data_IF_709873526319
#
_entry.id   IF_709873526319
#
_cell.length_a   1.000
_cell.length_b   1.000
_cell.length_c   1.000
_cell.angle_alpha   90.00
_cell.angle_beta   90.00
_cell.angle_gamma   90.00
#
_symmetry.space_group_name_H-M   'P 1'
#
loop_
_entity.id
_entity.type
_entity.pdbx_description
1 polymer ?
#
# COMPACT_ATOMS: atom_id res chain seq x y z
N UNK A 1 -7.83 31.43 -89.05
CA UNK A 1 -7.99 30.45 -88.22
C UNK A 1 -7.20 31.52 -86.64
N UNK A 2 -8.43 31.42 -85.98
CA UNK A 2 -8.82 32.23 -84.44
C UNK A 2 -8.63 30.96 -83.50
N UNK A 3 -7.17 31.37 -82.88
CA UNK A 3 -7.09 30.61 -81.29
C UNK A 3 -7.42 30.82 -80.29
N UNK A 4 -8.40 29.96 -79.78
CA UNK A 4 -9.68 29.84 -78.70
C UNK A 4 -8.60 29.97 -77.54
N UNK A 5 -8.49 31.10 -76.79
CA UNK A 5 -8.04 31.11 -75.79
C UNK A 5 -8.59 30.93 -74.38
N UNK A 6 -8.00 29.68 -73.74
CA UNK A 6 -8.97 29.09 -72.45
C UNK A 6 -9.12 29.92 -71.13
N UNK A 7 -10.44 30.45 -71.00
CA UNK A 7 -10.18 31.37 -69.90
C UNK A 7 -10.51 30.29 -68.65
N UNK A 8 -9.24 30.03 -68.10
CA UNK A 8 -9.46 29.57 -66.84
C UNK A 8 -9.64 30.28 -65.88
N UNK A 9 -11.06 30.23 -64.84
CA UNK A 9 -11.45 30.78 -64.13
C UNK A 9 -10.93 31.56 -62.71
N UNK A 10 -10.44 32.34 -62.56
CA UNK A 10 -9.90 32.72 -61.42
C UNK A 10 -10.84 32.16 -60.22
N UNK A 11 -11.19 31.71 -60.01
CA UNK A 11 -12.21 30.93 -58.60
C UNK A 11 -11.20 31.00 -57.88
N UNK A 12 -11.33 32.50 -57.26
CA UNK A 12 -11.15 31.88 -55.45
C UNK A 12 -10.02 31.14 -54.76
N UNK A 13 -9.17 32.41 -53.99
CA UNK A 13 -8.24 31.95 -52.98
C UNK A 13 -9.10 32.67 -52.20
N UNK A 14 -10.29 32.23 -51.98
CA UNK A 14 -11.42 32.05 -51.13
C UNK A 14 -10.79 32.38 -49.57
N UNK A 15 -11.24 33.30 -48.32
CA UNK A 15 -10.69 33.40 -47.25
C UNK A 15 -11.53 32.42 -46.58
N UNK A 16 -12.54 32.06 -47.03
CA UNK A 16 -13.42 30.91 -46.94
C UNK A 16 -12.71 29.57 -46.15
N UNK A 17 -11.57 28.95 -47.44
CA UNK A 17 -10.49 27.78 -47.56
C UNK A 17 -9.95 27.43 -46.62
N UNK A 18 -8.92 29.01 -46.22
CA UNK A 18 -8.24 29.00 -45.17
C UNK A 18 -9.19 29.12 -43.65
N UNK A 19 -10.60 29.68 -43.54
CA UNK A 19 -11.40 29.53 -42.48
C UNK A 19 -11.46 28.47 -42.31
N UNK A 20 -12.02 27.79 -43.32
CA UNK A 20 -12.22 25.95 -43.38
C UNK A 20 -11.15 24.87 -42.62
N UNK A 21 -9.90 25.40 -42.84
CA UNK A 21 -8.97 24.77 -42.38
C UNK A 21 -8.22 25.19 -41.10
N UNK A 22 -8.36 26.80 -40.54
CA UNK A 22 -8.12 27.00 -39.15
C UNK A 22 -9.34 26.23 -38.16
N UNK A 23 -11.05 25.86 -38.77
CA UNK A 23 -11.96 25.31 -37.87
C UNK A 23 -11.27 23.96 -37.88
N UNK A 24 -11.05 23.32 -39.02
CA UNK A 24 -10.50 22.08 -39.11
C UNK A 24 -9.25 22.00 -38.28
N UNK A 25 -7.82 22.59 -37.96
CA UNK A 25 -7.20 22.56 -36.79
C UNK A 25 -8.00 22.84 -35.53
N UNK A 26 -8.93 23.93 -35.30
CA UNK A 26 -9.16 23.99 -33.95
C UNK A 26 -10.11 22.77 -33.29
N UNK A 27 -10.82 22.42 -34.56
CA UNK A 27 -11.26 20.88 -34.19
C UNK A 27 -10.62 20.09 -33.47
N UNK A 28 -9.71 19.46 -34.29
CA UNK A 28 -8.79 18.11 -34.10
C UNK A 28 -7.61 19.06 -32.60
N UNK A 29 -7.74 20.33 -32.20
CA UNK A 29 -7.28 20.78 -31.03
C UNK A 29 -8.61 20.48 -29.83
N UNK A 30 -9.21 20.78 -29.98
CA UNK A 30 -10.41 20.80 -29.25
C UNK A 30 -10.51 19.22 -28.78
N UNK A 31 -10.43 18.06 -29.80
CA UNK A 31 -10.46 16.77 -29.40
C UNK A 31 -9.42 16.07 -29.16
N UNK A 32 -8.18 16.66 -29.43
CA UNK A 32 -7.00 16.68 -28.33
C UNK A 32 -6.71 16.58 -26.62
N UNK A 33 -7.20 18.12 -26.98
CA UNK A 33 -7.79 18.83 -25.40
C UNK A 33 -8.44 17.84 -24.82
N UNK A 34 -9.48 17.42 -25.43
CA UNK A 34 -10.89 16.70 -24.88
C UNK A 34 -10.08 15.21 -24.10
N UNK A 35 -9.32 14.60 -25.39
CA UNK A 35 -8.88 13.18 -25.33
C UNK A 35 -7.56 13.77 -23.89
N UNK A 36 -7.08 14.50 -23.72
CA UNK A 36 -5.76 14.43 -23.02
C UNK A 36 -6.24 14.39 -21.49
N UNK A 37 -7.42 15.90 -21.21
CA UNK A 37 -8.35 16.07 -20.10
C UNK A 37 -9.31 14.30 -19.42
N UNK A 38 -9.99 14.12 -20.69
CA UNK A 38 -10.79 12.80 -20.49
C UNK A 38 -9.47 11.35 -19.78
N UNK A 39 -8.24 11.63 -20.60
CA UNK A 39 -7.49 10.76 -20.19
C UNK A 39 -6.85 10.63 -18.23
N UNK A 40 -6.75 12.33 -18.30
CA UNK A 40 -6.03 12.44 -17.01
C UNK A 40 -7.61 12.04 -15.95
N UNK A 41 -8.57 12.42 -16.04
CA UNK A 41 -9.73 11.93 -15.36
C UNK A 41 -9.81 10.81 -15.29
N UNK A 42 -9.74 10.08 -16.52
CA UNK A 42 -10.14 8.35 -16.00
C UNK A 42 -8.69 7.97 -14.84
N UNK A 43 -7.74 7.88 -14.97
CA UNK A 43 -6.59 8.03 -14.12
C UNK A 43 -6.58 8.24 -12.89
N UNK A 44 -7.36 9.50 -12.82
CA UNK A 44 -7.73 10.17 -11.33
C UNK A 44 -9.41 9.43 -10.54
N UNK A 45 -10.03 8.98 -11.25
CA UNK A 45 -11.23 8.34 -10.98
C UNK A 45 -11.08 6.96 -10.80
N UNK A 46 -9.89 6.22 -11.60
CA UNK A 46 -9.24 4.64 -11.32
C UNK A 46 -9.00 4.62 -9.91
N UNK A 47 -7.65 5.92 -9.38
CA UNK A 47 -7.35 6.14 -7.74
C UNK A 47 -8.22 6.15 -7.11
N UNK A 48 -9.45 6.78 -7.18
CA UNK A 48 -10.69 6.86 -6.34
C UNK A 48 -11.20 5.62 -5.77
N UNK A 49 -11.60 4.67 -7.13
CA UNK A 49 -12.18 3.71 -7.13
C UNK A 49 -11.42 2.68 -5.95
N UNK A 50 -10.29 2.28 -6.15
CA UNK A 50 -9.27 1.27 -4.90
C UNK A 50 -9.53 1.73 -3.82
N UNK A 51 -10.11 3.31 -3.26
CA UNK A 51 -10.55 3.77 -1.63
C UNK A 51 -11.64 3.94 -1.44
N UNK A 52 -12.74 3.97 -2.83
CA UNK A 52 -14.04 3.80 -2.24
C UNK A 52 -14.81 2.93 -1.37
N UNK A 53 -15.14 3.31 -0.55
CA UNK A 53 -15.92 3.06 0.50
C UNK A 53 -15.03 2.38 2.08
N UNK A 54 -13.56 2.57 1.23
CA UNK A 54 -12.62 2.33 3.00
C UNK A 54 -12.35 3.61 3.69
N UNK A 55 -13.02 4.06 4.40
CA UNK A 55 -12.81 5.74 5.11
C UNK A 55 -11.39 5.91 5.77
N UNK A 56 -11.15 4.28 6.98
CA UNK A 56 -9.95 4.16 7.44
C UNK A 56 -8.77 3.72 7.40
N UNK A 57 -7.41 4.82 6.69
CA UNK A 57 -6.69 4.67 5.71
C UNK A 57 -5.63 4.83 6.75
N UNK A 58 -4.34 4.35 6.44
CA UNK A 58 -3.18 4.35 7.09
C UNK A 58 -1.62 3.75 6.22
N UNK A 59 -0.35 4.00 6.80
CA UNK A 59 0.44 3.46 5.97
C UNK A 59 1.56 2.39 6.37
N UNK A 60 2.06 1.71 6.09
CA UNK A 60 3.42 1.54 6.51
C UNK A 60 4.89 2.15 6.12
N UNK A 61 5.37 1.98 6.94
CA UNK A 61 6.56 2.69 6.82
C UNK A 61 7.94 2.20 7.86
N UNK A 62 9.19 2.61 7.18
CA UNK A 62 10.27 1.82 7.71
C UNK A 62 11.60 2.92 7.36
N UNK A 63 12.80 2.57 7.43
CA UNK A 63 13.95 3.74 7.66
C UNK A 63 14.06 3.97 6.30
N UNK A 64 13.65 3.54 5.22
CA UNK A 64 13.95 4.12 4.03
C UNK A 64 12.67 5.59 3.84
N UNK A 65 11.70 5.72 4.60
CA UNK A 65 10.71 6.46 4.66
C UNK A 65 11.62 8.06 5.58
N UNK A 66 13.07 7.60 5.20
CA UNK A 66 13.43 8.88 6.47
C UNK A 66 12.95 9.77 7.68
N UNK A 67 12.41 11.02 7.86
CA UNK A 67 11.79 11.77 8.88
C UNK A 67 10.45 11.53 8.78
N UNK A 68 10.05 10.89 9.76
CA UNK A 68 8.35 11.48 9.69
C UNK A 68 7.74 12.54 10.83
N UNK A 69 7.01 13.04 9.99
CA UNK A 69 6.01 13.70 10.99
C UNK A 69 4.24 13.05 11.13
N UNK A 70 4.27 12.45 12.39
CA UNK A 70 3.04 11.91 12.49
C UNK A 70 1.80 12.46 12.65
N UNK A 71 2.03 13.98 13.11
CA UNK A 71 1.05 14.52 13.74
C UNK A 71 0.49 15.04 12.47
N UNK A 72 1.35 15.84 11.40
CA UNK A 72 1.24 15.80 10.08
C UNK A 72 0.09 15.11 9.28
N UNK A 73 0.63 13.53 9.60
CA UNK A 73 -0.24 12.35 8.65
C UNK A 73 -1.77 11.89 9.73
N UNK A 74 -1.49 12.46 10.65
CA UNK A 74 -3.11 12.25 11.70
C UNK A 74 -3.59 13.39 10.96
N UNK A 75 -3.42 14.73 11.13
CA UNK A 75 -4.06 15.92 10.17
C UNK A 75 -4.19 15.96 8.89
N UNK A 76 -3.80 15.01 7.89
CA UNK A 76 -4.29 14.82 6.72
C UNK A 76 -5.23 13.31 7.01
N UNK A 77 -5.85 12.89 8.05
CA UNK A 77 -6.55 11.85 8.01
C UNK A 77 -6.44 10.69 8.14
N UNK A 78 -5.35 10.03 8.52
CA UNK A 78 -4.61 9.21 8.97
C UNK A 78 -5.29 8.19 9.95
N UNK A 79 -5.63 7.10 9.84
CA UNK A 79 -6.31 6.62 11.14
C UNK A 79 -5.12 5.79 12.26
N UNK A 80 -4.25 5.07 11.34
CA UNK A 80 -3.02 4.03 12.08
C UNK A 80 -1.91 4.06 10.90
N UNK A 81 -0.63 3.85 11.80
CA UNK A 81 0.52 3.31 11.00
C UNK A 81 1.39 1.75 11.18
N UNK A 82 1.66 1.54 10.18
CA UNK A 82 2.95 0.33 10.71
C UNK A 82 4.34 0.56 10.67
N UNK A 83 4.65 -0.05 11.75
CA UNK A 83 6.10 0.22 11.76
C UNK A 83 6.99 -0.72 11.32
N UNK A 84 7.47 -1.20 10.29
CA UNK A 84 8.95 -2.02 10.67
C UNK A 84 9.73 -1.93 11.47
N UNK A 85 10.01 -3.04 12.10
CA UNK A 85 10.75 -3.18 13.11
C UNK A 85 11.78 -3.98 13.29
N UNK A 86 11.46 -5.10 12.87
CA UNK A 86 12.78 -6.35 12.76
C UNK A 86 12.43 -7.25 11.37
N UNK A 87 13.79 -7.75 11.07
CA UNK A 87 13.23 -8.57 9.49
C UNK A 87 14.97 -9.99 10.90
N UNK A 88 13.92 -11.23 10.19
CA UNK A 88 14.79 -12.65 10.64
C UNK A 88 14.99 -12.32 12.04
N UNK A 89 16.22 -13.00 12.50
CA UNK A 89 17.24 -13.01 13.42
C UNK A 89 18.22 -11.76 13.93
N UNK A 90 18.38 -11.08 13.21
CA UNK A 90 19.49 -10.53 13.03
C UNK A 90 19.00 -9.02 12.89
N UNK A 91 17.99 -8.26 12.02
CA UNK A 91 18.00 -7.39 11.55
C UNK A 91 17.41 -6.40 11.94
N UNK A 92 17.42 -4.95 12.31
CA UNK A 92 16.39 -4.11 13.00
C UNK A 92 16.92 -3.27 12.14
N UNK A 93 14.68 -2.47 12.05
CA UNK A 93 14.98 -0.99 11.21
C UNK A 93 15.82 0.16 12.08
N UNK A 94 16.42 1.03 11.51
CA UNK A 94 17.13 2.12 12.41
C UNK A 94 16.41 3.06 12.39
N UNK A 95 15.41 3.36 12.31
CA UNK A 95 14.64 4.37 12.78
C UNK A 95 13.41 3.31 13.59
N UNK A 96 13.48 2.41 13.74
CA UNK A 96 12.09 1.97 14.92
C UNK A 96 11.99 2.83 15.68
N UNK A 97 13.07 2.88 17.01
CA UNK A 97 12.84 3.40 18.33
C UNK A 97 12.47 4.66 18.22
N UNK A 98 12.91 5.58 17.29
CA UNK A 98 13.08 6.75 17.25
C UNK A 98 11.74 7.34 16.65
N UNK A 99 10.77 6.33 15.29
CA UNK A 99 9.84 6.54 15.05
C UNK A 99 8.52 6.05 16.20
N UNK A 100 8.94 5.39 16.53
CA UNK A 100 7.81 4.47 17.76
C UNK A 100 7.76 5.76 18.96
N UNK A 101 8.79 6.40 19.53
CA UNK A 101 8.83 7.32 20.44
C UNK A 101 8.19 8.91 19.49
N UNK A 102 8.47 9.09 18.47
CA UNK A 102 7.15 10.19 18.24
C UNK A 102 5.90 9.88 17.67
N UNK A 103 5.68 8.57 17.66
CA UNK A 103 4.03 8.52 16.92
C UNK A 103 3.15 8.13 18.34
N UNK A 104 4.11 8.43 19.62
CA UNK A 104 2.93 7.98 20.55
C UNK A 104 2.26 9.26 21.41
N UNK A 105 3.09 10.36 20.79
CA UNK A 105 1.93 11.62 21.53
C UNK A 105 0.92 12.29 20.47
N UNK A 106 0.57 11.25 19.53
CA UNK A 106 -0.65 10.90 18.59
C UNK A 106 -2.00 10.14 18.56
N UNK A 107 -3.00 9.99 18.13
CA UNK A 107 -4.03 9.15 18.53
C UNK A 107 -4.11 8.20 17.28
N UNK A 108 -3.29 8.13 16.40
CA UNK A 108 -2.86 7.01 15.18
C UNK A 108 -2.79 5.71 16.11
N UNK A 109 -3.62 4.73 15.87
CA UNK A 109 -2.90 3.55 16.10
C UNK A 109 -1.88 2.93 15.37
N UNK A 110 -1.26 2.18 16.38
CA UNK A 110 0.38 2.07 16.12
C UNK A 110 0.50 0.79 16.40
N UNK A 111 1.12 -0.31 15.04
CA UNK A 111 0.88 -1.30 14.56
C UNK A 111 3.09 -1.46 14.68
N UNK A 112 3.03 -2.40 14.21
CA UNK A 112 4.75 -3.39 14.43
C UNK A 112 5.00 -4.17 13.29
N UNK A 113 5.59 -4.38 12.55
CA UNK A 113 6.11 -5.38 11.17
C UNK A 113 7.39 -5.81 11.51
N UNK A 114 7.10 -7.31 12.05
CA UNK A 114 8.16 -8.36 11.68
C UNK A 114 8.24 -8.98 10.11
N UNK A 115 9.36 -9.23 9.57
CA UNK A 115 9.81 -9.63 8.47
C UNK A 115 10.10 -10.43 8.36
N UNK A 116 9.13 -11.73 8.15
CA UNK A 116 9.78 -13.35 8.35
C UNK A 116 10.38 -13.90 7.54
N UNK A 117 11.78 -14.32 8.37
CA UNK A 117 13.21 -15.14 7.19
C UNK A 117 12.99 -16.52 7.43
N UNK A 118 12.68 -17.28 6.06
CA UNK A 118 12.76 -18.15 5.72
C UNK A 118 14.18 -19.34 6.20
N UNK A 119 14.80 -18.32 6.17
CA UNK A 119 16.20 -19.21 6.63
C UNK A 119 16.51 -19.05 7.72
N UNK A 120 15.97 -18.44 9.21
CA UNK A 120 16.24 -18.50 10.67
C UNK A 120 14.78 -19.19 11.38
N UNK A 121 15.34 -19.60 12.30
CA UNK A 121 14.45 -20.56 13.37
C UNK A 121 13.38 -19.73 13.43
N UNK A 122 12.23 -20.08 13.57
CA UNK A 122 11.01 -19.17 14.53
C UNK A 122 11.69 -18.45 16.03
N UNK A 123 11.76 -20.02 16.69
CA UNK A 123 12.73 -19.24 18.40
C UNK A 123 13.36 -18.15 18.22
N UNK A 124 14.64 -17.91 17.28
CA UNK A 124 15.50 -17.29 16.88
C UNK A 124 14.93 -15.87 16.39
N UNK A 125 13.86 -16.22 15.45
CA UNK A 125 13.29 -14.79 15.27
C UNK A 125 12.25 -14.05 16.56
N UNK A 126 11.39 -14.78 16.88
CA UNK A 126 11.11 -14.38 18.52
C UNK A 126 11.81 -13.61 19.23
N UNK A 127 13.03 -14.36 19.58
CA UNK A 127 13.72 -14.02 20.84
C UNK A 127 14.16 -12.61 20.16
N UNK A 128 14.58 -12.29 19.03
CA UNK A 128 15.24 -11.01 18.14
C UNK A 128 14.09 -10.17 18.06
N UNK A 129 12.56 -10.51 17.88
CA UNK A 129 11.78 -9.94 18.12
C UNK A 129 11.40 -9.27 19.04
N UNK A 130 11.35 -9.44 20.01
CA UNK A 130 11.31 -9.47 21.67
C UNK A 130 11.91 -8.68 22.26
N UNK A 131 13.40 -8.99 22.04
CA UNK A 131 14.45 -8.60 22.38
C UNK A 131 14.91 -6.57 21.85
N UNK A 132 14.64 -6.42 20.70
CA UNK A 132 14.68 -5.34 19.83
C UNK A 132 13.44 -4.29 20.08
N UNK A 133 12.00 -5.18 20.24
CA UNK A 133 11.01 -4.24 20.28
C UNK A 133 10.37 -3.87 21.74
N UNK A 134 10.46 -4.96 22.38
CA UNK A 134 10.30 -5.43 23.77
C UNK A 134 8.76 -4.68 24.03
N UNK A 135 8.25 -4.02 24.75
CA UNK A 135 6.99 -3.50 25.04
C UNK A 135 6.52 -2.58 23.85
N UNK A 136 6.90 -2.25 22.92
CA UNK A 136 6.93 -0.69 22.12
C UNK A 136 5.77 -1.23 20.50
N UNK A 137 5.09 -2.44 20.81
CA UNK A 137 4.48 -3.01 19.53
C UNK A 137 3.09 -2.37 19.31
N UNK A 138 3.19 -0.95 20.47
CA UNK A 138 0.88 -0.36 19.85
C UNK A 138 0.32 -1.00 20.18
N UNK A 139 -1.06 -0.63 19.75
CA UNK A 139 -2.37 -1.01 20.01
C UNK A 139 -3.26 -1.59 18.44
N UNK A 140 -1.99 -2.41 17.90
CA UNK A 140 -2.61 -3.22 16.53
C UNK A 140 -1.76 -4.35 16.62
N UNK A 141 -2.46 -5.39 15.75
CA UNK A 141 -2.10 -6.81 15.80
C UNK A 141 -0.62 -6.64 15.28
N UNK A 142 0.15 -7.45 15.95
CA UNK A 142 1.93 -7.38 15.03
C UNK A 142 1.54 -8.19 14.18
N UNK A 143 2.45 -7.16 12.99
CA UNK A 143 2.18 -7.71 11.57
C UNK A 143 3.27 -8.18 11.40
N UNK A 144 3.12 -9.90 10.48
CA UNK A 144 4.00 -10.62 9.85
C UNK A 144 4.08 -10.45 8.88
N UNK A 145 5.13 -9.92 8.13
CA UNK A 145 5.22 -9.98 6.86
C UNK A 145 6.40 -10.89 6.34
N UNK A 146 5.40 -12.22 5.66
CA UNK A 146 5.70 -13.03 4.29
C UNK A 146 5.76 -12.36 3.18
N UNK A 147 7.25 -12.33 2.29
CA UNK A 147 7.38 -12.20 1.19
C UNK A 147 8.57 -13.56 0.71
N UNK A 148 9.09 -13.63 -0.90
CA UNK A 148 9.94 -13.51 -1.25
C UNK A 148 10.94 -12.77 -1.25
N UNK A 149 12.67 -13.04 -1.00
CA UNK A 149 13.73 -12.52 -1.01
C UNK A 149 14.96 -13.11 -1.36
N UNK A 150 16.11 -12.30 -1.76
CA UNK A 150 17.04 -13.31 -2.48
C UNK A 150 16.94 -14.33 -3.64
N UNK A 151 17.41 -15.48 -3.02
CA UNK A 151 16.96 -16.68 -3.51
C UNK A 151 16.13 -17.48 -3.40
N UNK A 152 15.09 -16.67 -2.51
CA UNK A 152 13.62 -17.54 -2.26
C UNK A 152 12.61 -17.07 -3.60
N UNK A 153 11.95 -18.03 -4.31
CA UNK A 153 11.09 -18.05 -5.17
C UNK A 153 10.17 -19.37 -4.82
N UNK A 154 8.61 -19.23 -5.35
CA UNK A 154 7.70 -20.26 -5.35
C UNK A 154 8.50 -21.71 -6.05
N UNK A 155 9.27 -21.84 -6.38
CA UNK A 155 10.22 -22.98 -6.87
C UNK A 155 11.43 -23.15 -6.21
N UNK A 156 11.86 -22.36 -4.86
CA UNK A 156 13.01 -22.58 -4.51
C UNK A 156 12.65 -22.72 -3.06
N UNK A 157 11.54 -22.37 -2.50
CA UNK A 157 10.95 -22.24 -1.30
C UNK A 157 10.62 -23.69 -0.89
N UNK A 158 11.43 -24.34 0.55
CA UNK A 158 10.79 -25.35 1.10
C UNK A 158 9.18 -25.27 1.93
N UNK A 159 8.07 -25.45 0.97
CA UNK A 159 7.01 -24.61 1.61
C UNK A 159 6.51 -25.30 2.30
N UNK A 160 7.15 -27.17 3.27
CA UNK A 160 6.32 -27.71 4.22
C UNK A 160 7.17 -27.07 5.62
N UNK A 161 8.41 -26.91 5.37
CA UNK A 161 9.42 -25.79 6.23
C UNK A 161 8.33 -24.38 6.55
N UNK A 162 8.52 -23.44 5.36
CA UNK A 162 7.97 -22.71 6.04
C UNK A 162 6.31 -22.31 6.04
N UNK A 163 6.03 -23.32 5.98
CA UNK A 163 4.65 -23.70 6.63
C UNK A 163 5.01 -23.55 8.32
N UNK A 164 5.69 -24.62 8.45
CA UNK A 164 5.52 -24.75 10.36
C UNK A 164 6.40 -24.16 10.83
N UNK A 165 7.58 -23.55 10.25
CA UNK A 165 8.26 -22.23 10.92
C UNK A 165 7.28 -20.44 10.87
N UNK A 166 6.70 -20.49 10.18
CA UNK A 166 4.76 -19.59 10.31
C UNK A 166 4.62 -19.78 11.18
N UNK A 167 3.98 -21.31 11.17
CA UNK A 167 3.19 -21.66 12.48
C UNK A 167 3.75 -21.20 13.95
N UNK A 168 5.01 -21.52 13.72
CA UNK A 168 5.83 -21.81 15.17
C UNK A 168 6.12 -20.05 15.49
N UNK A 169 6.13 -19.72 14.58
CA UNK A 169 6.90 -18.13 15.22
C UNK A 169 5.33 -17.38 15.24
N UNK A 170 4.05 -17.34 14.68
CA UNK A 170 2.87 -16.89 14.84
C UNK A 170 2.32 -17.62 16.29
N UNK A 171 2.57 -18.75 17.03
CA UNK A 171 2.31 -19.04 17.79
C UNK A 171 2.75 -18.55 19.09
N UNK A 172 4.28 -18.27 19.09
CA UNK A 172 4.78 -17.63 19.33
C UNK A 172 5.01 -16.08 20.29
N UNK A 173 4.80 -15.65 18.89
CA UNK A 173 4.71 -14.32 19.49
C UNK A 173 3.21 -13.58 19.80
N UNK A 174 2.04 -14.63 19.47
CA UNK A 174 0.61 -13.90 19.92
C UNK A 174 0.89 -14.78 21.94
N UNK A 175 1.68 -15.55 21.77
CA UNK A 175 1.88 -16.33 23.61
C UNK A 175 2.37 -15.30 24.27
N UNK A 176 3.46 -15.06 23.81
CA UNK A 176 4.72 -13.85 24.50
C UNK A 176 3.77 -12.72 24.86
N UNK A 177 3.41 -11.73 23.43
CA UNK A 177 2.44 -10.83 23.74
C UNK A 177 1.21 -10.61 24.39
N UNK A 178 0.67 -12.04 24.24
CA UNK A 178 -0.73 -11.80 24.48
C UNK A 178 -1.80 -10.94 23.18
N UNK A 179 -1.06 -11.25 21.80
CA UNK A 179 -1.65 -9.72 21.18
C UNK A 179 -1.93 -10.86 19.45
N UNK A 180 -3.14 -11.07 19.11
CA UNK A 180 -3.05 -11.52 17.90
C UNK A 180 -2.09 -10.67 17.05
N UNK A 181 -1.41 -11.65 16.32
CA UNK A 181 -0.78 -11.63 14.75
C UNK A 181 -1.18 -11.29 13.33
N UNK A 182 -1.19 -10.61 12.76
CA UNK A 182 -1.81 -10.18 11.54
C UNK A 182 -1.13 -10.71 9.89
N UNK A 183 -1.23 -11.72 9.47
CA UNK A 183 -0.56 -12.07 8.57
C UNK A 183 -0.47 -11.46 7.43
N UNK A 184 0.74 -10.64 6.52
CA UNK A 184 1.09 -9.64 5.49
C UNK A 184 1.60 -10.04 4.26
N UNK A 185 1.14 -10.44 3.18
CA UNK A 185 1.38 -11.43 2.30
C UNK A 185 1.06 -11.01 0.62
N UNK A 186 2.10 -11.48 -0.39
CA UNK A 186 1.46 -11.07 -1.85
C UNK A 186 -0.11 -12.40 -1.70
N UNK A 187 -0.74 -12.37 -2.82
CA UNK A 187 -1.72 -13.51 -3.22
C UNK A 187 -1.38 -14.56 -3.00
N UNK A 188 -0.14 -15.09 -3.45
CA UNK A 188 0.23 -15.92 -3.99
C UNK A 188 1.03 -16.56 -2.69
N UNK A 189 2.08 -15.93 -2.23
CA UNK A 189 2.40 -16.94 -0.96
C UNK A 189 1.06 -17.28 0.34
N UNK A 190 0.35 -16.14 -0.17
CA UNK A 190 -1.03 -16.11 1.23
C UNK A 190 -1.74 -17.72 0.67
N UNK A 191 -1.83 -17.46 -0.60
CA UNK A 191 -2.84 -19.00 -0.70
C UNK A 191 -1.67 -20.37 -1.28
N UNK A 192 -0.25 -20.17 -1.02
CA UNK A 192 1.12 -21.15 -0.96
C UNK A 192 1.34 -21.53 0.26
N UNK A 193 1.44 -20.50 1.02
CA UNK A 193 2.02 -20.66 2.06
C UNK A 193 1.27 -20.11 3.63
N UNK A 194 0.29 -19.29 3.65
CA UNK A 194 0.30 -18.46 4.73
C UNK A 194 -1.47 -19.52 5.19
N UNK A 195 -2.44 -19.16 4.33
CA UNK A 195 -3.55 -19.65 4.54
C UNK A 195 -3.91 -21.51 4.61
N UNK A 196 -2.68 -22.23 4.29
CA UNK A 196 -2.51 -23.93 4.70
C UNK A 196 -2.02 -23.60 6.09
N UNK A 197 -0.93 -22.69 6.52
CA UNK A 197 -0.13 -22.97 8.18
C UNK A 197 -0.80 -22.30 8.86
N UNK A 198 -1.58 -21.30 8.35
CA UNK A 198 -2.45 -20.51 10.02
C UNK A 198 -4.24 -20.03 9.30
N UNK A 199 -4.97 -20.41 10.31
CA UNK A 199 -6.52 -20.70 10.02
C UNK A 199 -7.13 -19.59 10.51
N UNK A 200 -6.47 -19.20 11.67
CA UNK A 200 -7.30 -18.16 12.80
C UNK A 200 -6.93 -16.61 12.38
N UNK A 201 -5.42 -16.42 11.88
CA UNK A 201 -5.04 -14.98 12.45
C UNK A 201 -5.73 -14.33 11.20
N UNK A 202 -5.78 -13.13 11.49
CA UNK A 202 -6.18 -12.13 10.59
C UNK A 202 -5.01 -12.10 9.33
N UNK A 203 -5.50 -11.58 8.23
CA UNK A 203 -4.77 -11.67 7.11
C UNK A 203 -4.41 -10.07 6.66
N UNK A 204 -3.29 -9.70 6.36
CA UNK A 204 -3.18 -8.59 5.42
C UNK A 204 -2.70 -9.08 4.38
N UNK A 205 -4.09 -7.90 2.94
CA UNK A 205 -3.11 -8.33 1.79
C UNK A 205 -2.64 -7.67 1.04
N UNK A 206 -1.24 -7.93 0.40
CA UNK A 206 -0.99 -6.88 -0.77
C UNK A 206 -1.42 -6.58 -2.16
N UNK A 207 -2.70 -6.26 -2.19
CA UNK A 207 -3.16 -5.88 -3.70
C UNK A 207 -3.64 -4.78 -4.42
N UNK A 208 -4.02 -4.27 -5.15
CA UNK A 208 -4.47 -2.91 -5.41
C UNK A 208 -6.16 -3.64 -5.76
N UNK A 209 -6.59 -4.64 -5.88
CA UNK A 209 -7.98 -5.30 -5.51
C UNK A 209 -8.41 -5.03 -4.15
N UNK A 210 -9.05 -4.33 -4.02
CA UNK A 210 -9.45 -3.85 -2.14
C UNK A 210 -11.24 -4.63 -1.81
N UNK A 211 -11.53 -4.91 -3.26
CA UNK A 211 -13.17 -5.02 -3.10
C UNK A 211 -13.59 -6.55 -2.82
N UNK A 212 -14.93 -6.55 -2.13
CA UNK A 212 -15.24 -7.97 -2.10
C UNK A 212 -14.15 -9.29 -1.11
N UNK A 213 -13.91 -8.29 -0.08
CA UNK A 213 -12.87 -9.49 0.54
C UNK A 213 -12.96 -9.86 1.68
N UNK A 214 -13.09 -11.43 2.00
CA UNK A 214 -13.59 -11.88 3.11
C UNK A 214 -13.56 -11.39 4.84
N UNK A 215 -13.89 -11.74 5.63
CA UNK A 215 -13.56 -10.68 6.87
C UNK A 215 -12.47 -11.42 7.58
N UNK A 216 -11.69 -12.21 7.39
CA UNK A 216 -10.42 -12.32 7.60
C UNK A 216 -9.36 -12.03 6.93
N UNK A 217 -9.09 -10.94 5.92
CA UNK A 217 -8.69 -9.80 5.13
C UNK A 217 -8.97 -8.71 6.10
N UNK A 218 -7.84 -8.13 6.92
CA UNK A 218 -8.16 -7.34 8.14
C UNK A 218 -7.50 -5.97 7.12
N UNK A 219 -6.51 -5.66 6.78
CA UNK A 219 -5.92 -4.82 5.72
C UNK A 219 -5.63 -5.27 4.76
N UNK A 220 -5.37 -3.99 4.04
CA UNK A 220 -4.78 -3.94 2.20
C UNK A 220 -3.91 -3.13 1.84
N UNK A 221 -2.76 -3.51 1.09
CA UNK A 221 -2.06 -2.54 0.72
C UNK A 221 -2.35 -1.88 -0.51
N UNK A 222 -2.70 -0.56 -0.90
CA UNK A 222 -3.29 -0.14 -2.31
C UNK A 222 -2.82 0.37 -3.10
N UNK A 223 -1.51 1.10 -2.11
CA UNK A 223 -0.85 1.90 -3.56
C UNK A 223 0.74 1.68 -2.84
N UNK A 224 1.86 2.12 -3.94
CA UNK A 224 3.06 2.14 -2.98
C UNK A 224 3.36 3.42 -3.09
N UNK A 225 2.64 4.33 -3.71
CA UNK A 225 2.76 6.13 -3.64
C UNK A 225 1.73 6.56 -3.15
N UNK A 226 0.95 6.55 -2.08
CA UNK A 226 0.35 6.99 -1.57
C UNK A 226 0.94 8.77 -0.87
N UNK A 227 0.34 9.70 -1.62
CA UNK A 227 0.94 11.15 -1.49
C UNK A 227 0.95 11.65 0.08
N UNK A 228 1.23 12.01 0.84
CA UNK A 228 0.93 13.01 2.34
C UNK A 228 1.89 13.91 2.62
N UNK A 229 1.31 14.96 2.77
CA UNK A 229 1.93 16.33 3.48
C UNK A 229 3.16 15.89 4.73
N UNK A 230 4.07 16.37 4.50
CA UNK A 230 5.38 16.09 5.64
C UNK A 230 5.91 17.40 5.91
N UNK A 231 6.00 18.62 7.04
CA UNK A 231 6.91 19.57 7.35
C UNK A 231 7.03 20.41 6.18
N UNK A 232 5.66 20.54 5.48
CA UNK A 232 5.33 21.36 4.22
C UNK A 232 6.38 21.33 2.63
N UNK A 233 6.61 19.67 2.76
CA UNK A 233 6.77 18.93 1.71
C UNK A 233 5.61 17.56 1.57
N UNK A 234 5.96 17.00 0.21
CA UNK A 234 5.18 15.79 -0.38
C UNK A 234 5.82 14.88 -0.16
N UNK A 235 5.19 13.68 0.60
CA UNK A 235 6.34 12.52 0.80
C UNK A 235 5.38 11.63 0.03
N UNK A 236 6.02 9.96 -0.46
CA UNK A 236 4.96 9.24 -0.89
C UNK A 236 5.56 8.20 0.35
N UNK A 237 4.67 7.02 -0.05
CA UNK A 237 4.34 6.07 1.14
C UNK A 237 3.31 4.53 0.95
N UNK A 238 3.76 3.23 1.58
CA UNK A 238 3.13 2.94 1.13
C UNK A 238 1.83 2.75 1.99
N UNK A 239 0.33 2.72 0.68
CA UNK A 239 -0.41 3.30 1.57
C UNK A 239 -1.05 2.28 1.66
N UNK A 240 -2.09 2.12 3.01
CA UNK A 240 -3.14 1.08 3.50
C UNK A 240 -4.23 1.26 3.56
N UNK A 241 -5.34 0.27 3.93
CA UNK A 241 -6.50 0.60 4.08
C UNK A 241 -7.05 -0.48 4.67
N UNK A 242 -8.05 -0.31 6.05
CA UNK A 242 -8.81 -1.38 7.18
C UNK A 242 -9.79 -1.77 6.36
N UNK A 243 -10.03 -3.25 6.01
CA UNK A 243 -11.31 -3.73 5.78
C UNK A 243 -12.73 -3.72 6.46
N UNK A 244 -13.13 -2.97 6.57
CA UNK A 244 -14.56 -1.92 7.47
C UNK A 244 -14.72 -0.82 7.61
N UNK A 245 -15.28 -0.63 9.22
CA UNK A 245 -16.17 0.53 9.08
C UNK A 245 -15.05 1.18 10.54
N UNK A 246 -15.22 2.21 11.14
CA UNK A 246 -14.90 2.70 12.07
C UNK A 246 -15.00 2.12 13.29
N UNK A 247 -16.09 1.51 13.72
CA UNK A 247 -16.29 0.69 15.07
C UNK A 247 -15.69 -0.69 14.77
N UNK A 248 -16.17 -1.36 13.98
CA UNK A 248 -14.90 -2.57 13.71
C UNK A 248 -13.14 -1.89 13.71
N UNK A 249 -13.01 -1.21 13.07
CA UNK A 249 -11.60 -0.75 13.58
C UNK A 249 -10.96 -0.25 15.03
N UNK A 250 -11.94 0.84 15.91
CA UNK A 250 -11.72 0.78 16.81
C UNK A 250 -12.00 -0.80 17.88
N UNK A 251 -12.76 -1.44 17.55
CA UNK A 251 -13.00 -2.94 18.31
C UNK A 251 -11.45 -3.67 17.95
N UNK A 252 -11.10 -3.38 16.70
CA UNK A 252 -9.51 -3.96 16.65
C UNK A 252 -8.46 -3.51 17.86
N UNK A 253 -8.30 -2.02 17.44
CA UNK A 253 -7.32 -0.81 18.84
C UNK A 253 -7.72 -1.50 20.12
N UNK A 254 -8.93 -2.25 20.29
CA UNK A 254 -9.38 -2.14 21.72
C UNK A 254 -9.09 -3.74 21.97
N UNK A 255 -9.11 -4.39 21.10
CA UNK A 255 -8.81 -6.28 21.36
C UNK A 255 -7.19 -6.40 21.29
N UNK A 256 -6.62 -5.45 20.65
CA UNK A 256 -5.24 -5.02 20.61
C UNK A 256 -4.76 -4.65 22.28
N UNK A 257 -4.89 -4.01 23.32
CA UNK A 257 -4.89 -3.71 24.80
C UNK A 257 -4.90 -4.41 25.88
N UNK A 258 -6.14 -5.76 25.48
CA UNK A 258 -6.15 -6.28 26.69
C UNK A 258 -5.01 -7.88 26.18
#
# INVERSE_FOLDING_TARGET
>A
MTKRQHYRPVYARTRWARWRHRLGWLLILVLLLGSIWGGLMWLRWRSASVVEGFNIRGVAVSQNDGYLDFAALQNDGLKFVYMHATQGASYTDDNFSSNYERIIGTSLGVGVVHTFSFSSSASAQAAYFEKTVGDSIGNLPIAIQVNYYGNYTDKTIAVRQARQKLRALVTKLTQDYDRKCVIWSTPELMKQVVKPAIKQSPLWLDTTNTHHRSKRVLFMHYSDRAVYQQNGTRQEFSGLVFNGNLSQYNQVVAESLN
#
